data_IF_353580350478
#
_entry.id   IF_353580350478
#
_cell.length_a   1.000
_cell.length_b   1.000
_cell.length_c   1.000
_cell.angle_alpha   90.00
_cell.angle_beta   90.00
_cell.angle_gamma   90.00
#
_symmetry.space_group_name_H-M   'P 1'
#
loop_
_entity.id
_entity.type
_entity.pdbx_description
1 polymer ?
#
# COMPACT_ATOMS: atom_id res chain seq x y z
N UNK A 1 -39.84 23.10 20.86
CA UNK A 1 -38.98 24.34 21.89
C UNK A 1 -38.32 24.75 20.77
N UNK A 2 -37.60 25.94 21.09
CA UNK A 2 -36.41 26.90 20.01
C UNK A 2 -35.12 26.72 20.54
N UNK A 3 -34.66 26.81 19.08
CA UNK A 3 -33.06 26.66 18.80
C UNK A 3 -32.10 27.55 19.89
N UNK A 4 -30.84 26.60 19.80
CA UNK A 4 -29.70 26.94 20.60
C UNK A 4 -28.52 26.50 19.54
N UNK A 5 -28.00 27.70 18.77
CA UNK A 5 -26.67 27.33 18.37
C UNK A 5 -25.58 27.37 19.13
N UNK A 6 -24.81 27.12 18.86
CA UNK A 6 -22.98 26.94 19.69
C UNK A 6 -22.25 27.40 18.43
N UNK A 7 -21.83 28.56 18.76
CA UNK A 7 -20.51 29.17 17.67
C UNK A 7 -19.24 28.33 18.68
N UNK A 8 -18.57 28.62 17.81
CA UNK A 8 -17.00 28.22 18.38
C UNK A 8 -15.74 29.22 17.58
N UNK A 9 -15.33 30.11 18.40
CA UNK A 9 -14.71 30.60 17.79
C UNK A 9 -13.04 30.08 17.96
N UNK A 10 -12.37 30.87 16.86
CA UNK A 10 -10.86 30.58 16.54
C UNK A 10 -10.02 31.32 17.41
N UNK A 11 -8.80 30.55 17.98
CA UNK A 11 -7.72 30.86 18.86
C UNK A 11 -6.78 30.83 18.49
N UNK A 12 -5.95 31.64 17.62
CA UNK A 12 -4.25 31.34 17.25
C UNK A 12 -3.40 32.35 18.26
N UNK A 13 -2.71 31.73 19.12
CA UNK A 13 -1.55 32.59 19.19
C UNK A 13 -0.57 33.07 18.53
N UNK A 14 -0.42 34.24 17.54
CA UNK A 14 0.81 35.00 16.79
C UNK A 14 1.42 35.30 17.96
N UNK A 15 2.73 35.04 17.87
CA UNK A 15 4.19 35.49 18.83
C UNK A 15 4.39 36.88 17.86
N UNK A 16 4.54 38.33 18.37
CA UNK A 16 5.06 39.14 17.97
C UNK A 16 6.39 39.03 17.79
N UNK A 17 7.32 39.57 16.79
CA UNK A 17 9.00 40.26 16.96
C UNK A 17 8.37 41.44 17.97
N UNK A 18 9.59 41.79 18.21
CA UNK A 18 10.04 43.05 18.69
C UNK A 18 11.14 43.39 18.12
N UNK A 19 11.68 44.21 17.27
CA UNK A 19 12.60 44.88 17.08
C UNK A 19 13.06 45.85 17.94
N UNK A 20 14.58 46.31 18.15
CA UNK A 20 15.15 47.38 18.78
C UNK A 20 16.54 47.40 18.06
N UNK A 21 16.76 49.15 17.51
CA UNK A 21 17.67 49.50 16.46
C UNK A 21 18.52 50.20 17.50
N UNK A 22 20.02 50.17 17.36
CA UNK A 22 20.78 51.70 17.62
C UNK A 22 21.65 51.65 18.82
N UNK A 23 22.88 51.79 18.34
CA UNK A 23 23.99 52.51 18.62
C UNK A 23 24.62 51.55 19.95
N UNK A 24 26.18 51.69 19.32
CA UNK A 24 26.82 52.81 18.13
C UNK A 24 28.27 52.44 18.14
N UNK A 25 29.69 52.34 17.22
CA UNK A 25 30.90 52.61 17.31
C UNK A 25 31.36 51.64 18.42
N UNK A 26 32.94 51.38 17.80
CA UNK A 26 33.58 51.81 16.81
C UNK A 26 34.68 51.34 16.00
N UNK A 27 35.30 51.56 15.22
CA UNK A 27 36.80 50.70 14.28
C UNK A 27 37.24 49.47 15.16
N UNK A 28 38.19 48.93 14.80
CA UNK A 28 39.13 48.47 13.42
C UNK A 28 39.19 47.19 12.99
N UNK A 29 39.27 47.09 11.81
CA UNK A 29 40.42 46.40 10.95
C UNK A 29 41.54 45.53 10.83
N UNK A 30 41.21 44.71 9.68
CA UNK A 30 42.10 44.14 9.00
C UNK A 30 43.00 42.71 9.86
N UNK A 31 42.76 41.69 8.57
CA UNK A 31 44.44 41.00 8.22
C UNK A 31 43.95 39.49 8.93
N UNK A 32 44.04 38.93 8.17
CA UNK A 32 44.35 36.79 7.83
C UNK A 32 45.95 37.13 7.46
N UNK A 33 46.32 36.45 7.43
CA UNK A 33 46.58 34.73 6.89
C UNK A 33 48.03 33.76 7.62
N UNK A 34 47.42 33.04 7.08
CA UNK A 34 48.61 31.35 7.02
C UNK A 34 49.34 31.10 8.51
N UNK A 35 50.25 30.55 8.61
CA UNK A 35 50.13 28.75 7.68
C UNK A 35 50.39 27.40 8.17
N UNK A 36 50.80 26.26 7.31
CA UNK A 36 50.98 24.79 7.90
C UNK A 36 52.26 24.91 9.08
N UNK A 37 52.83 24.04 9.53
CA UNK A 37 53.19 22.43 8.90
C UNK A 37 53.34 21.56 10.05
N UNK A 38 52.83 19.82 9.31
CA UNK A 38 53.83 18.72 9.89
C UNK A 38 54.25 18.02 11.33
N UNK A 39 54.51 17.00 11.69
CA UNK A 39 55.39 16.11 10.97
C UNK A 39 55.10 14.66 12.05
N UNK A 40 55.13 13.50 11.09
CA UNK A 40 55.47 11.87 11.60
C UNK A 40 55.41 11.65 13.00
N UNK A 41 55.38 10.23 13.13
CA UNK A 41 55.39 9.09 12.01
C UNK A 41 56.20 7.88 12.97
N UNK A 42 55.81 6.78 12.89
CA UNK A 42 55.95 5.18 12.57
C UNK A 42 55.49 4.81 13.77
N UNK A 43 54.78 3.68 13.47
CA UNK A 43 54.47 2.06 14.33
C UNK A 43 56.35 1.29 13.85
N UNK A 44 56.70 -0.17 14.48
CA UNK A 44 56.10 -1.41 14.16
C UNK A 44 55.90 -2.68 15.26
N UNK A 45 54.64 -3.34 15.10
CA UNK A 45 54.64 -4.46 14.29
C UNK A 45 55.31 -5.76 15.58
N UNK A 46 54.03 -6.47 16.15
CA UNK A 46 54.06 -7.98 15.80
C UNK A 46 54.49 -8.84 17.48
N UNK A 47 53.82 -9.92 17.88
CA UNK A 47 54.03 -10.95 17.81
C UNK A 47 52.37 -11.27 18.99
N UNK A 48 52.55 -13.22 19.90
CA UNK A 48 51.18 -13.45 19.17
C UNK A 48 50.35 -14.19 20.35
N UNK A 49 49.53 -14.84 20.48
CA UNK A 49 49.13 -15.79 21.72
C UNK A 49 48.73 -15.77 22.73
N UNK A 50 47.09 -16.10 22.63
CA UNK A 50 46.53 -16.64 23.86
C UNK A 50 45.49 -16.13 25.59
N UNK A 51 44.80 -16.40 25.26
CA UNK A 51 43.61 -16.76 26.38
C UNK A 51 43.56 -15.90 27.81
N UNK A 52 42.09 -15.05 27.91
CA UNK A 52 41.17 -15.65 28.47
C UNK A 52 40.07 -14.51 28.79
N UNK A 53 38.73 -15.15 28.78
CA UNK A 53 37.35 -14.73 29.52
C UNK A 53 37.26 -14.57 30.64
N UNK A 54 35.93 -14.35 31.26
CA UNK A 54 35.25 -12.91 31.03
C UNK A 54 35.52 -11.87 31.61
N UNK A 55 34.63 -10.93 31.20
CA UNK A 55 34.14 -10.05 32.91
C UNK A 55 33.12 -8.95 31.64
N UNK A 56 31.83 -9.20 32.85
CA UNK A 56 30.89 -8.51 32.97
C UNK A 56 30.89 -7.31 32.59
N UNK A 57 30.18 -6.41 31.50
CA UNK A 57 29.70 -5.25 31.95
C UNK A 57 28.90 -4.64 30.33
N UNK A 58 27.90 -3.62 31.25
CA UNK A 58 26.61 -3.38 31.06
C UNK A 58 26.74 -2.46 29.47
N UNK A 59 25.65 -2.74 28.45
CA UNK A 59 25.60 -1.52 27.27
C UNK A 59 24.12 -1.81 26.59
N UNK A 60 24.25 -0.24 26.37
CA UNK A 60 23.24 0.48 26.25
C UNK A 60 22.61 -0.29 24.84
N UNK A 61 21.24 -0.89 24.53
CA UNK A 61 21.30 -1.17 22.89
C UNK A 61 21.00 0.38 22.04
N UNK A 62 22.08 0.45 21.80
CA UNK A 62 22.19 1.64 20.78
C UNK A 62 21.25 0.90 19.46
N UNK A 63 21.03 1.95 18.49
CA UNK A 63 19.96 1.92 17.52
C UNK A 63 20.30 1.47 16.21
N UNK A 64 20.76 0.14 16.24
CA UNK A 64 20.94 -0.73 15.27
C UNK A 64 20.21 -0.75 13.97
N UNK A 65 20.70 0.58 12.51
CA UNK A 65 20.25 0.98 11.78
C UNK A 65 20.83 -0.46 10.89
N UNK A 66 19.75 -1.26 10.98
CA UNK A 66 20.31 -2.08 9.47
C UNK A 66 18.76 -3.29 9.29
N UNK A 67 18.34 -3.35 8.03
CA UNK A 67 18.05 -4.66 7.37
C UNK A 67 17.85 -4.11 5.80
N UNK A 68 18.12 -4.67 4.97
CA UNK A 68 17.35 -4.59 3.43
C UNK A 68 18.30 -3.82 2.41
N UNK A 69 19.27 -3.23 1.70
CA UNK A 69 19.56 -2.38 0.83
C UNK A 69 18.76 -3.31 0.02
N UNK A 70 18.70 -4.58 -0.53
CA UNK A 70 17.73 -5.01 -1.27
C UNK A 70 16.78 -4.45 -1.99
N UNK A 71 15.67 -3.95 -1.03
CA UNK A 71 14.66 -3.32 -1.41
C UNK A 71 14.30 -2.45 -2.38
N UNK A 72 15.53 -1.65 -1.88
CA UNK A 72 15.87 -0.17 -3.21
C UNK A 72 15.97 -0.41 -4.45
N UNK A 73 15.46 -1.65 -4.85
CA UNK A 73 16.06 -2.30 -6.28
C UNK A 73 14.81 -2.68 -7.76
N UNK A 74 12.68 -2.23 -6.77
CA UNK A 74 12.43 -2.17 -8.06
C UNK A 74 12.38 -1.33 -8.66
N UNK A 75 12.65 -1.54 -10.15
CA UNK A 75 12.45 -0.91 -11.02
C UNK A 75 11.05 -1.06 -11.60
N UNK A 76 10.36 0.05 -11.12
CA UNK A 76 8.72 0.06 -11.64
C UNK A 76 8.69 0.18 -13.48
N UNK A 77 8.19 -0.90 -13.72
CA UNK A 77 7.44 -0.85 -15.46
C UNK A 77 5.70 0.06 -15.19
N UNK A 78 5.57 1.11 -15.77
CA UNK A 78 3.95 1.46 -15.28
C UNK A 78 2.99 0.01 -16.75
N UNK A 79 2.32 -0.54 -16.19
CA UNK A 79 1.88 -1.16 -16.88
C UNK A 79 0.54 -0.75 -17.43
N UNK A 80 1.14 0.16 -18.74
CA UNK A 80 0.01 0.13 -19.93
C UNK A 80 -0.02 -0.94 -20.78
N UNK A 81 -0.90 -2.08 -20.42
CA UNK A 81 -1.48 -3.13 -21.11
C UNK A 81 -1.08 -2.82 -22.47
N UNK A 82 0.03 -2.96 -23.45
CA UNK A 82 -0.26 -2.54 -24.76
C UNK A 82 -0.31 -3.96 -25.77
N UNK A 83 -1.63 -3.93 -26.32
CA UNK A 83 -2.10 -4.99 -27.24
C UNK A 83 -1.02 -4.61 -28.37
N UNK A 84 -0.83 -6.07 -28.67
CA UNK A 84 0.00 -6.24 -29.95
C UNK A 84 -1.02 -6.10 -31.38
N UNK A 85 -0.98 -5.64 -32.31
CA UNK A 85 -1.84 -5.41 -33.90
C UNK A 85 -2.04 -6.23 -33.99
N UNK A 86 -2.40 -6.47 -34.81
CA UNK A 86 -3.09 -8.34 -36.11
C UNK A 86 -2.97 -7.37 -36.86
N UNK A 87 -2.51 -8.21 -38.07
CA UNK A 87 -2.19 -7.58 -39.71
C UNK A 87 -3.76 -7.57 -40.28
N UNK A 88 -3.84 -6.44 -40.67
CA UNK A 88 -5.54 -6.86 -41.70
C UNK A 88 -5.15 -7.37 -43.21
N UNK A 89 -6.25 -8.13 -43.55
CA UNK A 89 -6.83 -8.59 -44.90
C UNK A 89 -8.29 -8.63 -44.93
N UNK A 90 -8.62 -7.94 -46.71
CA UNK A 90 -9.73 -7.83 -46.82
C UNK A 90 -9.15 -8.46 -48.52
N UNK A 91 -10.89 -8.75 -48.92
CA UNK A 91 -12.61 -9.13 -48.56
C UNK A 91 -12.92 -10.54 -48.68
N UNK A 92 -14.20 -10.89 -48.27
CA UNK A 92 -15.68 -10.93 -49.38
C UNK A 92 -16.83 -11.41 -48.36
N UNK A 93 -17.66 -11.27 -48.96
CA UNK A 93 -19.01 -10.66 -49.00
C UNK A 93 -20.05 -12.11 -48.82
N UNK A 94 -20.91 -12.18 -48.29
CA UNK A 94 -22.55 -12.61 -48.11
C UNK A 94 -23.26 -12.74 -46.70
N UNK A 95 -24.52 -11.90 -46.78
CA UNK A 95 -25.83 -12.23 -46.46
C UNK A 95 -26.34 -12.99 -45.11
N UNK A 96 -26.44 -12.30 -44.23
CA UNK A 96 -27.76 -12.44 -43.33
C UNK A 96 -28.53 -14.16 -43.29
N UNK A 97 -29.16 -14.34 -41.80
CA UNK A 97 -29.13 -13.77 -40.94
C UNK A 97 -29.41 -12.73 -39.65
N UNK A 98 -30.31 -12.31 -38.75
CA UNK A 98 -29.96 -11.71 -37.27
C UNK A 98 -29.92 -12.90 -36.39
N UNK A 99 -28.82 -13.36 -35.79
CA UNK A 99 -29.03 -13.28 -34.40
C UNK A 99 -28.74 -12.03 -33.35
N UNK A 100 -29.14 -11.74 -32.91
CA UNK A 100 -29.22 -10.84 -31.62
C UNK A 100 -27.29 -10.79 -30.85
N UNK A 101 -26.54 -10.23 -31.15
CA UNK A 101 -25.11 -9.81 -30.68
C UNK A 101 -25.83 -8.95 -29.21
N UNK A 102 -26.01 -9.60 -28.02
CA UNK A 102 -25.89 -9.22 -27.02
C UNK A 102 -24.71 -8.05 -26.85
N UNK A 103 -24.52 -7.01 -26.74
CA UNK A 103 -23.97 -5.76 -26.71
C UNK A 103 -23.48 -5.92 -24.96
N UNK A 104 -21.94 -5.95 -25.07
CA UNK A 104 -21.74 -5.70 -23.27
C UNK A 104 -22.66 -4.68 -22.76
N UNK A 105 -23.06 -4.87 -21.64
CA UNK A 105 -23.79 -4.25 -20.86
C UNK A 105 -23.28 -2.83 -20.44
N UNK A 106 -23.51 -1.91 -20.95
CA UNK A 106 -22.69 -0.64 -20.59
C UNK A 106 -23.09 -0.20 -19.25
N UNK A 107 -22.09 -0.64 -18.28
CA UNK A 107 -22.02 -0.68 -17.25
C UNK A 107 -22.86 0.76 -16.00
N UNK A 108 -23.76 0.62 -15.50
CA UNK A 108 -24.63 1.83 -15.32
C UNK A 108 -23.69 2.42 -14.36
N UNK A 109 -23.21 3.74 -13.89
CA UNK A 109 -22.38 4.41 -13.63
C UNK A 109 -22.68 4.43 -12.07
N UNK A 110 -21.68 3.61 -11.38
CA UNK A 110 -21.94 2.91 -10.14
C UNK A 110 -21.90 4.88 -9.23
N UNK A 111 -23.42 5.03 -8.61
CA UNK A 111 -23.56 6.08 -7.58
C UNK A 111 -22.62 6.39 -6.61
N UNK A 112 -21.41 7.19 -6.29
CA UNK A 112 -20.46 7.35 -5.49
C UNK A 112 -21.38 7.35 -3.92
N UNK A 113 -20.13 7.56 -3.09
CA UNK A 113 -20.93 7.83 -1.48
C UNK A 113 -21.76 7.06 -0.88
N UNK A 114 -22.06 5.60 -1.29
CA UNK A 114 -22.93 5.22 -1.04
C UNK A 114 -22.72 3.56 -0.91
N UNK A 115 -23.39 2.88 -0.23
CA UNK A 115 -23.15 1.00 -0.23
C UNK A 115 -23.89 0.41 -1.01
N UNK A 116 -23.33 -0.44 -1.99
CA UNK A 116 -24.23 -1.05 -3.03
C UNK A 116 -23.74 -2.57 -3.00
N UNK A 117 -24.73 -3.42 -2.96
CA UNK A 117 -24.41 -4.83 -3.35
C UNK A 117 -24.12 -5.06 -4.98
N UNK A 118 -23.07 -5.89 -5.01
CA UNK A 118 -22.35 -5.77 -6.48
C UNK A 118 -22.14 -7.08 -6.39
N UNK A 119 -22.21 -7.81 -7.94
CA UNK A 119 -21.35 -9.04 -8.18
C UNK A 119 -19.95 -8.36 -9.08
N UNK A 120 -19.22 -8.64 -8.76
CA UNK A 120 -17.94 -8.79 -8.90
C UNK A 120 -17.29 -9.76 -9.94
N UNK A 121 -16.53 -9.82 -11.14
CA UNK A 121 -15.83 -10.82 -11.36
C UNK A 121 -14.54 -10.83 -11.69
N UNK A 122 -13.51 -12.10 -11.41
CA UNK A 122 -12.34 -12.12 -11.17
C UNK A 122 -11.62 -11.28 -12.87
N UNK A 123 -10.22 -10.90 -13.12
CA UNK A 123 -9.74 -10.57 -14.31
C UNK A 123 -9.40 -11.70 -15.40
N UNK A 124 -9.41 -12.89 -14.41
CA UNK A 124 -9.53 -14.28 -15.39
C UNK A 124 -10.65 -14.89 -15.75
N UNK A 125 -11.78 -14.46 -15.05
CA UNK A 125 -13.13 -14.61 -15.69
C UNK A 125 -13.45 -16.06 -14.53
N UNK A 126 -12.53 -16.97 -13.55
CA UNK A 126 -13.08 -17.79 -13.10
C UNK A 126 -13.64 -17.32 -11.76
N UNK A 127 -13.52 -16.38 -11.34
CA UNK A 127 -14.40 -16.27 -9.53
C UNK A 127 -15.14 -15.03 -9.50
N UNK A 128 -16.45 -15.00 -8.96
CA UNK A 128 -17.48 -14.62 -8.96
C UNK A 128 -17.38 -13.68 -7.45
N UNK A 129 -17.94 -12.62 -7.14
CA UNK A 129 -17.73 -11.98 -5.50
C UNK A 129 -19.08 -11.35 -5.89
N UNK A 130 -20.16 -11.37 -4.74
CA UNK A 130 -21.08 -10.73 -4.36
C UNK A 130 -20.98 -10.16 -2.69
N UNK A 131 -20.54 -9.22 -2.61
CA UNK A 131 -20.31 -7.97 -1.83
C UNK A 131 -20.52 -6.61 -1.92
N UNK A 132 -20.82 -6.05 -0.58
CA UNK A 132 -21.04 -4.61 -0.51
C UNK A 132 -19.78 -3.74 -0.64
N UNK A 133 -20.08 -2.80 -2.26
CA UNK A 133 -18.88 -1.89 -2.40
C UNK A 133 -19.05 -0.29 -2.10
N UNK A 134 -18.52 0.37 -1.63
CA UNK A 134 -19.09 1.57 -1.32
C UNK A 134 -17.58 2.26 -1.97
N UNK A 135 -18.13 3.28 -3.12
CA UNK A 135 -17.35 3.75 -3.91
C UNK A 135 -17.03 5.10 -3.61
N UNK A 136 -15.90 6.19 -3.80
CA UNK A 136 -15.32 7.81 -3.95
C UNK A 136 -16.21 7.86 -4.97
N UNK A 137 -15.90 9.30 -5.02
CA UNK A 137 -16.43 10.55 -6.07
C UNK A 137 -14.83 9.86 -7.49
N UNK A 138 -14.00 9.93 -6.99
CA UNK A 138 -12.46 9.44 -7.57
C UNK A 138 -11.31 8.96 -7.15
N UNK A 139 -10.11 8.24 -7.86
CA UNK A 139 -9.59 7.58 -7.75
C UNK A 139 -8.35 8.54 -7.42
N UNK A 140 -7.31 8.28 -7.43
CA UNK A 140 -5.83 8.57 -7.01
C UNK A 140 -5.11 9.10 -8.24
N UNK A 141 -5.62 8.48 -9.11
CA UNK A 141 -5.36 9.48 -10.87
C UNK A 141 -6.19 10.25 -11.83
N UNK A 142 -7.27 10.85 -11.09
CA UNK A 142 -8.56 11.66 -11.18
C UNK A 142 -7.26 13.00 -10.86
N UNK A 143 -7.99 13.81 -12.23
CA UNK A 143 -7.08 14.98 -12.35
C UNK A 143 -7.30 16.21 -11.04
N UNK A 144 -8.20 15.90 -10.20
CA UNK A 144 -8.52 16.35 -8.88
C UNK A 144 -7.31 15.85 -7.46
N UNK A 145 -7.20 14.61 -7.56
CA UNK A 145 -5.84 14.01 -6.98
C UNK A 145 -4.62 13.91 -7.49
N UNK A 146 -4.47 14.11 -8.76
CA UNK A 146 -3.55 14.37 -9.20
C UNK A 146 -2.05 13.39 -8.35
N UNK A 147 -2.73 12.47 -7.66
CA UNK A 147 -1.28 11.29 -7.11
C UNK A 147 -0.84 9.96 -7.89
N UNK A 148 -0.54 10.34 -9.51
CA UNK A 148 -0.82 8.87 -9.82
C UNK A 148 0.33 7.57 -9.37
N UNK A 149 1.52 8.38 -8.55
CA UNK A 149 2.06 7.41 -7.52
C UNK A 149 1.78 7.49 -6.13
N UNK A 150 0.99 7.89 -5.65
CA UNK A 150 1.04 8.78 -4.78
C UNK A 150 0.18 7.29 -3.30
N UNK A 151 0.08 6.04 -3.67
CA UNK A 151 -0.55 5.02 -3.16
C UNK A 151 -0.10 5.07 -1.87
N UNK A 152 0.95 4.93 -1.57
CA UNK A 152 1.86 4.50 -0.29
C UNK A 152 1.37 5.61 0.75
N UNK A 153 1.51 7.08 0.40
CA UNK A 153 0.94 8.10 1.03
C UNK A 153 -1.01 8.24 1.18
N UNK A 154 -1.53 7.85 0.28
CA UNK A 154 -2.61 7.78 0.66
C UNK A 154 -3.19 6.66 1.27
N UNK A 155 -2.31 5.68 1.22
CA UNK A 155 -2.75 4.70 1.98
C UNK A 155 -2.05 4.63 3.76
N UNK A 156 -1.31 5.66 3.79
CA UNK A 156 -1.13 6.00 5.41
C UNK A 156 -1.67 7.27 5.82
N UNK A 157 -2.63 8.22 5.05
CA UNK A 157 -3.49 8.91 5.44
C UNK A 157 -4.90 7.99 5.47
N UNK A 158 -5.52 7.14 4.67
CA UNK A 158 -6.52 5.87 5.24
C UNK A 158 -6.33 5.07 6.56
N UNK A 159 -5.46 4.97 6.52
CA UNK A 159 -5.01 3.84 8.12
C UNK A 159 -4.71 4.52 9.03
N UNK A 160 -4.13 5.79 9.00
CA UNK A 160 -4.38 7.09 9.95
C UNK A 160 -5.99 7.17 10.41
N UNK A 161 -6.55 7.40 9.48
CA UNK A 161 -8.11 7.87 9.66
C UNK A 161 -9.57 6.79 10.20
N UNK A 162 -8.64 5.66 9.95
CA UNK A 162 -9.24 4.47 10.28
C UNK A 162 -9.02 3.89 12.11
N UNK A 163 -7.70 4.35 11.92
CA UNK A 163 -7.24 4.28 13.49
C UNK A 163 -7.91 5.29 14.23
N UNK A 164 -8.06 6.83 13.67
CA UNK A 164 -9.05 7.49 14.65
C UNK A 164 -10.53 7.69 14.92
N UNK A 165 -10.91 6.43 13.62
CA UNK A 165 -12.28 6.30 14.06
C UNK A 165 -12.65 4.44 13.52
N UNK A 166 -11.94 3.92 15.09
CA UNK A 166 -12.29 2.15 15.16
C UNK A 166 -13.53 1.84 14.52
N UNK A 167 -14.46 2.04 15.14
CA UNK A 167 -15.80 2.15 14.95
C UNK A 167 -16.64 2.76 14.27
N UNK A 168 -16.30 3.32 12.62
CA UNK A 168 -16.43 3.55 11.62
C UNK A 168 -16.25 2.50 10.61
N UNK A 169 -17.07 2.38 9.69
CA UNK A 169 -16.54 1.40 8.36
C UNK A 169 -16.37 2.32 7.13
N UNK A 170 -16.57 3.39 7.37
CA UNK A 170 -16.21 4.04 5.68
C UNK A 170 -16.30 5.52 6.28
N UNK A 171 -15.54 6.54 5.63
CA UNK A 171 -15.81 7.86 5.60
C UNK A 171 -17.09 8.48 5.36
N UNK A 172 -17.22 9.48 5.57
CA UNK A 172 -18.76 10.23 5.05
C UNK A 172 -18.60 11.07 4.27
N UNK A 173 -20.01 11.22 3.20
CA UNK A 173 -20.15 11.70 2.32
C UNK A 173 -18.44 11.69 1.24
N UNK A 174 -18.07 12.76 1.09
CA UNK A 174 -16.92 13.32 0.24
C UNK A 174 -15.74 12.75 1.06
N UNK A 175 -15.63 12.91 2.49
CA UNK A 175 -14.89 12.43 3.02
C UNK A 175 -13.64 11.52 2.57
N UNK A 176 -13.80 10.34 1.78
CA UNK A 176 -12.82 9.37 0.80
C UNK A 176 -12.07 9.92 -0.25
N UNK A 177 -12.95 11.27 -0.93
CA UNK A 177 -12.23 11.94 -1.57
C UNK A 177 -11.40 13.07 -1.14
N UNK A 178 -11.57 13.43 -0.25
CA UNK A 178 -10.78 14.17 0.67
C UNK A 178 -9.49 13.43 1.20
N UNK A 179 -9.62 12.36 2.12
CA UNK A 179 -8.73 11.25 2.14
C UNK A 179 -7.39 11.14 1.17
N UNK A 180 -7.69 10.55 0.42
CA UNK A 180 -7.29 10.36 -1.25
C UNK A 180 -6.76 11.54 -1.87
N UNK A 181 -7.13 12.70 -1.55
CA UNK A 181 -6.65 14.23 -2.37
C UNK A 181 -5.87 14.79 -1.03
N UNK A 182 -5.79 14.35 0.12
CA UNK A 182 -4.81 14.58 1.10
C UNK A 182 -3.56 13.66 1.08
N UNK A 183 -4.19 12.54 0.99
CA UNK A 183 -2.93 11.49 0.64
C UNK A 183 -1.70 11.82 -0.47
N UNK A 184 -2.73 12.53 -1.30
CA UNK A 184 -1.84 12.83 -3.12
C UNK A 184 -1.25 14.31 -2.97
N UNK A 185 -1.70 15.08 -2.30
CA UNK A 185 -0.76 16.63 -1.84
C UNK A 185 0.29 16.55 -0.97
N UNK A 186 0.17 15.13 -0.02
CA UNK A 186 1.19 15.01 0.95
C UNK A 186 2.60 14.30 0.52
N UNK A 187 1.92 13.29 -0.52
CA UNK A 187 3.20 12.54 -1.77
C UNK A 187 3.74 13.85 -2.36
N UNK A 188 2.79 14.79 -3.05
CA UNK A 188 3.07 16.18 -4.17
C UNK A 188 4.54 16.85 -3.07
N UNK A 189 4.07 16.79 -1.63
CA UNK A 189 4.93 17.88 -1.23
C UNK A 189 6.62 17.37 -0.92
N UNK A 190 6.26 15.18 -0.79
CA UNK A 190 7.55 15.04 -0.53
C UNK A 190 8.44 15.36 -2.27
N UNK A 191 8.05 15.03 -3.32
CA UNK A 191 8.10 15.16 -4.53
C UNK A 191 8.78 16.41 -5.11
N UNK A 192 8.59 17.83 -4.52
CA UNK A 192 8.92 19.11 -4.49
C UNK A 192 10.82 19.10 -3.37
N UNK A 193 11.06 17.89 -3.03
CA UNK A 193 12.46 17.86 -2.25
C UNK A 193 13.13 17.24 -3.43
N UNK A 194 14.16 17.62 -3.34
CA UNK A 194 14.96 17.02 -4.54
C UNK A 194 15.67 16.18 -3.63
N UNK A 195 15.69 16.06 -2.47
CA UNK A 195 16.51 14.68 -1.77
C UNK A 195 15.35 13.35 -1.45
N UNK A 196 14.31 13.13 -1.87
CA UNK A 196 13.48 12.19 -2.09
C UNK A 196 13.54 12.01 -3.57
N UNK A 197 13.57 13.09 -4.64
CA UNK A 197 13.30 12.75 -6.33
C UNK A 197 14.83 11.76 -6.54
N UNK A 198 16.07 11.76 -5.68
CA UNK A 198 17.35 11.87 -6.07
C UNK A 198 17.14 9.81 -5.36
N UNK A 199 16.24 9.72 -4.59
CA UNK A 199 16.11 8.32 -3.68
C UNK A 199 15.24 7.76 -4.92
N UNK A 200 14.04 8.42 -5.29
CA UNK A 200 13.18 8.01 -6.18
C UNK A 200 12.50 9.04 -7.18
N UNK A 201 13.30 8.69 -8.37
CA UNK A 201 13.08 9.44 -9.68
C UNK A 201 12.14 9.06 -10.31
N UNK A 202 11.27 7.83 -10.20
CA UNK A 202 10.04 7.56 -10.73
C UNK A 202 8.45 8.18 -9.51
N UNK A 203 9.29 8.18 -8.42
CA UNK A 203 8.09 8.82 -7.62
C UNK A 203 7.64 8.09 -6.53
N UNK A 204 7.86 6.91 -7.06
CA UNK A 204 7.33 6.11 -6.47
C UNK A 204 7.70 5.61 -4.86
N UNK A 205 7.21 6.47 -3.90
CA UNK A 205 8.12 6.43 -2.60
C UNK A 205 7.69 4.84 -1.96
N UNK A 206 8.29 4.30 -1.71
CA UNK A 206 8.03 3.02 -0.74
C UNK A 206 7.63 3.61 0.88
N UNK A 207 7.09 2.69 1.20
CA UNK A 207 6.05 2.85 2.86
C UNK A 207 6.85 3.33 4.48
N UNK A 208 8.45 2.76 3.97
CA UNK A 208 9.00 2.96 4.82
C UNK A 208 9.17 4.76 5.24
N UNK A 209 10.32 5.35 3.85
CA UNK A 209 9.77 6.46 3.43
C UNK A 209 8.65 7.34 3.62
N UNK A 210 7.35 7.13 3.41
CA UNK A 210 6.21 7.82 3.85
C UNK A 210 6.04 7.71 5.33
N UNK A 211 6.30 6.78 5.87
CA UNK A 211 6.04 6.80 7.43
C UNK A 211 7.27 7.39 8.24
N UNK A 212 8.03 7.14 7.86
CA UNK A 212 9.59 8.25 8.26
C UNK A 212 9.58 9.71 7.94
N UNK A 213 8.85 9.99 6.87
CA UNK A 213 8.60 11.51 6.55
C UNK A 213 7.32 12.08 7.52
N UNK A 214 6.53 11.42 8.53
CA UNK A 214 6.01 11.60 9.67
C UNK A 214 4.55 12.23 9.15
N UNK A 215 4.36 12.15 8.14
CA UNK A 215 3.31 12.93 7.30
C UNK A 215 1.81 12.51 7.73
N UNK A 216 1.77 11.45 8.99
CA UNK A 216 0.63 11.08 10.15
C UNK A 216 1.36 10.66 10.68
N UNK A 217 0.50 10.57 12.45
CA UNK A 217 1.43 10.54 13.32
C UNK A 217 0.76 8.66 13.86
N UNK A 218 1.52 7.81 12.43
CA UNK A 218 1.24 6.23 12.70
C UNK A 218 2.83 5.80 12.76
N UNK A 219 3.35 4.49 13.05
CA UNK A 219 4.05 3.73 12.60
C UNK A 219 3.94 2.24 12.73
N UNK A 220 4.83 1.29 11.95
CA UNK A 220 4.66 0.10 11.37
C UNK A 220 4.80 -0.87 12.69
N UNK A 221 4.21 -1.32 13.32
CA UNK A 221 4.25 -2.70 14.14
C UNK A 221 5.19 -3.83 13.28
N UNK A 222 6.38 -4.28 13.61
CA UNK A 222 7.46 -4.84 13.11
C UNK A 222 6.53 -6.38 13.53
N UNK A 223 6.09 -6.59 14.68
CA UNK A 223 5.85 -7.92 15.55
C UNK A 223 4.86 -8.04 14.81
N UNK A 224 3.37 -7.55 14.51
CA UNK A 224 2.29 -8.07 14.21
C UNK A 224 2.59 -7.56 12.18
N UNK A 225 3.52 -7.40 11.66
CA UNK A 225 4.09 -7.20 10.34
C UNK A 225 4.20 -8.64 9.65
N UNK A 226 3.81 -9.13 8.48
CA UNK A 226 3.98 -9.96 7.57
C UNK A 226 4.33 -10.06 6.44
N UNK A 227 5.58 -11.08 5.91
CA UNK A 227 6.15 -11.18 4.78
C UNK A 227 5.87 -12.43 3.84
N UNK A 228 5.40 -12.33 2.90
CA UNK A 228 5.72 -13.69 2.24
C UNK A 228 4.85 -13.75 0.38
N UNK A 229 4.44 -15.28 0.26
CA UNK A 229 4.30 -15.21 -1.30
C UNK A 229 2.79 -15.69 -1.80
N UNK A 230 2.20 -15.34 -2.85
CA UNK A 230 1.72 -15.88 -3.51
C UNK A 230 1.52 -17.55 -3.75
N UNK A 231 0.80 -18.47 -3.42
CA UNK A 231 1.30 -19.93 -3.64
C UNK A 231 2.74 -20.17 -4.42
N UNK A 232 3.71 -19.58 -3.04
CA UNK A 232 4.72 -20.31 -3.14
C UNK A 232 5.30 -22.24 -3.68
N UNK A 233 4.42 -22.82 -2.89
CA UNK A 233 4.74 -24.07 -2.98
C UNK A 233 4.16 -24.82 -4.75
N UNK A 234 3.75 -24.03 -5.69
CA UNK A 234 3.75 -23.72 -7.51
C UNK A 234 5.21 -23.82 -7.62
N UNK A 235 6.50 -23.23 -6.98
CA UNK A 235 7.81 -22.96 -7.46
C UNK A 235 8.69 -23.72 -6.89
N UNK A 236 9.32 -24.60 -7.20
CA UNK A 236 10.65 -25.36 -6.24
C UNK A 236 11.73 -24.18 -5.82
N UNK A 237 11.63 -22.71 -6.28
CA UNK A 237 12.99 -22.29 -6.05
C UNK A 237 12.10 -21.47 -4.52
N UNK A 238 11.00 -21.68 -4.26
CA UNK A 238 10.26 -20.85 -3.72
C UNK A 238 9.61 -21.87 -2.11
N UNK A 239 10.25 -22.68 -1.78
CA UNK A 239 10.13 -23.57 -0.87
C UNK A 239 10.30 -23.41 0.55
N UNK A 240 9.69 -23.48 1.22
CA UNK A 240 9.95 -23.39 2.80
C UNK A 240 9.43 -21.69 3.19
N UNK A 241 9.03 -20.97 1.77
CA UNK A 241 8.92 -19.20 1.96
C UNK A 241 7.49 -19.43 2.49
N UNK A 242 6.97 -18.38 3.31
CA UNK A 242 5.54 -18.62 3.92
C UNK A 242 4.89 -17.85 3.40
N UNK A 243 3.86 -18.64 2.81
CA UNK A 243 2.78 -18.05 2.04
C UNK A 243 2.05 -17.23 2.41
N UNK A 244 0.92 -16.76 1.34
CA UNK A 244 -0.30 -15.30 1.37
C UNK A 244 -1.45 -16.19 2.35
N UNK A 245 -1.79 -17.73 2.31
CA UNK A 245 -2.24 -18.53 3.09
C UNK A 245 -2.26 -18.37 4.71
N UNK A 246 -0.77 -18.88 5.18
CA UNK A 246 -0.19 -18.75 6.21
C UNK A 246 -0.52 -17.37 6.91
N UNK A 247 0.53 -16.07 5.52
CA UNK A 247 -0.20 -14.91 6.75
C UNK A 247 -1.22 -14.59 7.33
N UNK A 248 -2.44 -14.75 6.21
CA UNK A 248 -3.98 -14.56 6.45
C UNK A 248 -3.88 -15.41 7.76
N UNK A 249 -3.39 -16.69 8.09
CA UNK A 249 -3.53 -17.50 9.31
C UNK A 249 -3.32 -16.93 10.28
N UNK A 250 -1.95 -16.13 10.30
CA UNK A 250 -1.96 -15.19 11.64
C UNK A 250 -2.49 -14.00 11.46
N UNK A 251 -2.80 -13.31 10.55
CA UNK A 251 -3.71 -11.88 10.52
C UNK A 251 -5.65 -12.42 10.90
N UNK A 252 -5.64 -13.21 11.19
CA UNK A 252 -6.80 -13.88 11.75
C UNK A 252 -6.72 -13.99 13.11
N UNK A 253 -5.31 -14.85 13.83
CA UNK A 253 -5.78 -14.57 14.79
C UNK A 253 -4.66 -13.47 15.63
N UNK A 254 -4.47 -12.11 14.50
CA UNK A 254 -4.06 -11.14 15.86
C UNK A 254 -5.61 -10.18 15.41
N UNK A 255 -6.75 -10.69 14.52
CA UNK A 255 -7.99 -9.95 14.48
C UNK A 255 -8.36 -10.43 15.97
N UNK A 256 -8.55 -11.81 16.17
CA UNK A 256 -9.09 -12.28 17.06
C UNK A 256 -9.04 -11.77 18.61
N UNK A 257 -7.23 -11.86 18.44
CA UNK A 257 -7.11 -11.45 19.89
C UNK A 257 -7.09 -9.59 19.80
N UNK A 258 -7.20 -8.94 18.97
CA UNK A 258 -7.43 -7.20 18.65
C UNK A 258 -8.78 -7.18 19.10
N UNK A 259 -9.83 -8.38 18.77
CA UNK A 259 -11.16 -8.16 19.05
C UNK A 259 -11.63 -8.34 20.04
N UNK A 260 -11.48 -9.08 21.00
CA UNK A 260 -11.47 -9.51 22.98
C UNK A 260 -11.35 -8.24 23.34
N UNK A 261 -10.47 -7.44 22.96
CA UNK A 261 -9.94 -6.08 23.65
C UNK A 261 -10.41 -4.74 23.03
N UNK A 262 -11.87 -5.03 21.83
CA UNK A 262 -12.38 -4.44 21.44
C UNK A 262 -11.18 -3.36 20.48
N UNK A 263 -10.35 -3.59 20.13
CA UNK A 263 -9.44 -3.13 19.13
C UNK A 263 -9.87 -3.34 17.52
N UNK A 264 -9.55 -2.61 16.75
CA UNK A 264 -9.42 -3.32 15.42
C UNK A 264 -7.82 -2.84 14.94
N UNK A 265 -7.85 -4.21 14.34
CA UNK A 265 -6.78 -3.95 13.34
C UNK A 265 -6.72 -3.26 11.85
N UNK A 266 -5.42 -2.72 11.40
CA UNK A 266 -5.29 -2.14 10.53
C UNK A 266 -3.98 -2.70 9.49
N UNK A 267 -3.86 -2.47 8.55
CA UNK A 267 -2.84 -3.23 7.95
C UNK A 267 -2.62 -2.54 6.52
N UNK A 268 -1.42 -1.76 5.79
CA UNK A 268 -1.39 -0.80 4.70
C UNK A 268 -0.48 -2.71 4.09
N UNK A 269 -1.41 -3.11 2.88
CA UNK A 269 -1.01 -4.00 2.17
C UNK A 269 -0.26 -3.59 1.07
N UNK A 270 1.12 -4.15 0.78
CA UNK A 270 2.18 -3.98 -0.77
C UNK A 270 2.15 -5.44 -1.49
N UNK A 271 1.87 -5.15 -2.46
CA UNK A 271 1.65 -5.72 -3.35
C UNK A 271 2.05 -5.63 -4.70
N UNK A 272 2.78 -5.60 -5.71
CA UNK A 272 2.32 -5.48 -7.27
C UNK A 272 2.94 -3.91 -7.20
N UNK A 273 3.83 -3.43 -6.64
CA UNK A 273 4.16 -1.78 -6.72
C UNK A 273 2.98 -0.75 -6.41
N UNK A 274 2.11 -1.20 -5.57
CA UNK A 274 0.65 -0.96 -5.35
C UNK A 274 0.69 -0.89 -3.79
N UNK A 275 0.02 0.12 -3.06
CA UNK A 275 -0.18 0.49 -1.68
C UNK A 275 -2.16 0.36 -1.69
N UNK A 276 -2.44 -0.63 -0.46
CA UNK A 276 -4.13 -0.55 -0.05
C UNK A 276 -4.07 -1.05 1.33
N UNK A 277 -5.22 -0.85 2.10
CA UNK A 277 -5.60 -1.33 3.54
C UNK A 277 -6.41 -1.74 3.48
N UNK A 278 -6.07 -2.62 4.75
CA UNK A 278 -7.32 -3.91 5.28
C UNK A 278 -7.29 -3.45 6.17
N UNK A 279 -8.40 -3.14 6.53
CA UNK A 279 -9.35 -2.74 8.17
C UNK A 279 -9.64 -4.19 8.58
N UNK A 280 -9.76 -4.45 9.60
CA UNK A 280 -10.17 -5.87 10.19
C UNK A 280 -10.94 -5.68 11.95
N UNK A 281 -11.67 -6.33 12.07
CA UNK A 281 -12.63 -6.64 13.47
C UNK A 281 -13.73 -7.98 13.37
N UNK A 282 -13.91 -8.00 14.41
CA UNK A 282 -15.47 -9.01 14.80
C UNK A 282 -16.11 -9.19 13.53
N UNK A 283 -16.48 -7.48 12.83
CA UNK A 283 -17.75 -7.72 12.21
C UNK A 283 -17.53 -8.12 10.88
N UNK A 284 -16.07 -8.01 10.11
CA UNK A 284 -15.24 -8.42 9.37
C UNK A 284 -13.96 -7.70 8.50
N UNK A 285 -13.70 -7.83 7.64
CA UNK A 285 -12.65 -7.23 6.81
C UNK A 285 -12.79 -6.44 5.90
N UNK A 286 -12.33 -5.32 5.86
CA UNK A 286 -12.91 -3.99 4.58
C UNK A 286 -11.46 -4.21 3.57
N UNK A 287 -11.76 -4.19 2.70
CA UNK A 287 -10.38 -3.81 1.84
C UNK A 287 -10.65 -2.36 0.49
N UNK A 288 -9.99 -1.36 1.38
CA UNK A 288 -9.74 0.09 1.23
C UNK A 288 -8.86 0.51 0.22
N UNK A 289 -9.08 0.91 -1.38
CA UNK A 289 -8.01 0.87 -2.31
C UNK A 289 -8.22 2.17 -3.02
N UNK A 290 -7.36 3.16 -3.16
CA UNK A 290 -7.24 4.41 -3.73
C UNK A 290 -7.38 4.09 -5.48
N UNK A 291 -6.84 3.15 -5.88
CA UNK A 291 -6.91 2.55 -7.43
C UNK A 291 -8.23 1.49 -7.72
N UNK A 292 -8.99 2.76 -8.88
CA UNK A 292 -10.23 2.00 -9.24
C UNK A 292 -10.32 0.57 -9.64
N UNK A 293 -9.35 0.66 -10.56
CA UNK A 293 -8.61 -0.38 -11.73
C UNK A 293 -8.49 -2.08 -11.23
N UNK A 294 -8.33 -1.80 -10.00
CA UNK A 294 -7.88 -3.01 -9.32
C UNK A 294 -9.23 -3.51 -8.86
N UNK A 295 -10.34 -3.10 -8.76
CA UNK A 295 -11.81 -3.48 -8.61
C UNK A 295 -11.99 -4.21 -9.95
N UNK A 296 -12.22 -3.36 -10.81
CA UNK A 296 -12.72 -3.80 -12.23
C UNK A 296 -12.05 -2.84 -13.54
N UNK A 297 -11.61 -3.47 -14.54
CA UNK A 297 -11.37 -2.78 -15.64
C UNK A 297 -12.28 -1.82 -15.60
N UNK A 298 -11.14 -0.46 -16.24
CA UNK A 298 -11.80 0.85 -16.55
C UNK A 298 -12.51 1.29 -15.42
N UNK A 299 -12.51 1.30 -13.71
CA UNK A 299 -12.51 1.62 -12.84
C UNK A 299 -12.21 2.88 -12.43
N UNK A 300 -12.74 4.45 -12.04
CA UNK A 300 -12.18 5.46 -12.02
C UNK A 300 -12.52 6.08 -10.82
N UNK A 301 -12.87 5.09 -9.40
CA UNK A 301 -13.57 5.47 -8.32
C UNK A 301 -12.68 4.37 -7.47
N UNK A 302 -12.19 4.96 -6.44
CA UNK A 302 -11.72 4.63 -5.23
C UNK A 302 -12.58 3.44 -4.49
N UNK A 303 -12.15 2.31 -3.78
CA UNK A 303 -13.13 1.68 -3.45
C UNK A 303 -13.25 1.04 -1.82
N UNK A 304 -14.24 1.07 -1.34
CA UNK A 304 -14.30 0.07 0.09
C UNK A 304 -15.04 -1.08 -0.30
N UNK A 305 -14.21 -2.57 -0.18
CA UNK A 305 -14.76 -3.63 -0.54
C UNK A 305 -14.76 -4.19 0.70
N UNK A 306 -16.15 -4.76 1.52
CA UNK A 306 -16.67 -5.09 2.29
C UNK A 306 -16.74 -6.53 2.41
N UNK A 307 -16.20 -7.64 3.42
CA UNK A 307 -15.91 -8.70 3.48
C UNK A 307 -16.84 -9.23 5.10
N UNK A 308 -18.14 -9.56 5.59
CA UNK A 308 -18.95 -9.18 6.21
C UNK A 308 -20.02 -11.03 6.16
N UNK A 309 -20.67 -11.71 6.60
CA UNK A 309 -21.79 -12.92 6.79
C UNK A 309 -22.57 -12.16 5.38
N UNK A 310 -22.60 -11.34 4.86
CA UNK A 310 -23.06 -11.31 3.84
C UNK A 310 -22.84 -11.77 2.13
N UNK A 311 -21.63 -11.76 2.15
CA UNK A 311 -20.25 -11.73 1.14
C UNK A 311 -20.49 -13.53 1.22
N UNK A 312 -20.64 -13.50 -0.73
CA UNK A 312 -20.47 -14.63 -0.69
C UNK A 312 -19.40 -15.06 -2.60
N UNK A 313 -18.51 -16.13 -2.88
CA UNK A 313 -17.78 -16.30 -3.60
C UNK A 313 -18.01 -17.18 -4.30
N UNK A 314 -18.27 -17.39 -5.62
CA UNK A 314 -18.57 -18.26 -6.22
C UNK A 314 -17.62 -18.83 -7.35
N UNK A 315 -17.26 -20.15 -7.87
CA UNK A 315 -15.99 -20.35 -8.28
C UNK A 315 -17.00 -20.30 -10.29
N UNK A 316 -16.20 -20.47 -11.32
CA UNK A 316 -17.45 -20.39 -12.58
C UNK A 316 -16.91 -22.12 -13.26
N UNK A 317 -17.35 -22.68 -12.92
CA UNK A 317 -17.51 -24.23 -13.61
C UNK A 317 -18.03 -23.91 -15.27
N UNK A 318 -17.59 -24.80 -16.01
CA UNK A 318 -17.99 -24.93 -17.67
C UNK A 318 -19.86 -24.66 -18.33
N UNK A 319 -20.61 -24.99 -17.32
CA UNK A 319 -21.58 -24.59 -16.80
C UNK A 319 -22.56 -24.22 -15.58
N UNK A 320 -22.01 -23.97 -14.49
CA UNK A 320 -22.64 -24.03 -13.29
C UNK A 320 -21.63 -23.09 -12.10
N UNK A 321 -21.85 -22.12 -11.43
CA UNK A 321 -21.22 -20.99 -10.29
C UNK A 321 -21.57 -22.04 -9.02
N UNK A 322 -20.20 -22.16 -8.79
CA UNK A 322 -20.27 -23.07 -7.20
C UNK A 322 -19.64 -22.21 -6.29
N UNK A 323 -20.74 -22.30 -5.20
CA UNK A 323 -20.40 -21.31 -4.41
C UNK A 323 -18.62 -21.87 -3.30
N UNK A 324 -18.23 -21.31 -3.40
CA UNK A 324 -16.52 -22.16 -3.12
C UNK A 324 -16.60 -21.44 -1.56
N UNK A 325 -16.82 -19.86 -1.17
CA UNK A 325 -16.63 -19.53 0.48
C UNK A 325 -18.11 -18.52 0.75
N UNK A 326 -18.23 -18.38 1.92
CA UNK A 326 -18.67 -16.87 2.01
C UNK A 326 -18.52 -16.26 3.50
N UNK A 327 -18.95 -15.07 3.65
CA UNK A 327 -18.54 -14.63 5.19
C UNK A 327 -17.40 -13.53 4.58
N UNK A 328 -16.59 -13.25 6.10
CA UNK A 328 -15.38 -12.78 6.22
C UNK A 328 -14.23 -13.73 5.17
N UNK A 329 -14.18 -14.98 5.32
CA UNK A 329 -13.39 -15.91 3.88
C UNK A 329 -12.99 -15.06 2.93
N UNK A 330 -14.21 -14.59 2.26
CA UNK A 330 -13.90 -14.17 1.11
C UNK A 330 -12.97 -12.89 0.80
N UNK A 331 -12.73 -12.08 1.67
CA UNK A 331 -11.52 -11.85 1.62
C UNK A 331 -10.24 -12.17 1.45
N UNK A 332 -9.83 -12.82 1.70
CA UNK A 332 -8.56 -14.23 2.00
C UNK A 332 -9.05 -14.70 -0.11
N UNK A 333 -9.75 -14.81 -0.46
CA UNK A 333 -10.61 -15.77 -1.65
C UNK A 333 -9.91 -14.38 -2.45
N UNK A 334 -10.71 -13.11 -2.09
CA UNK A 334 -10.73 -12.14 -3.20
C UNK A 334 -8.90 -11.54 -3.35
N UNK A 335 -8.33 -11.68 -2.25
CA UNK A 335 -6.60 -11.32 -2.73
C UNK A 335 -6.29 -12.25 -3.47
N UNK A 336 -6.52 -13.66 -3.53
CA UNK A 336 -5.94 -14.58 -3.81
C UNK A 336 -6.59 -14.23 -5.43
N UNK A 337 -8.25 -14.71 -5.68
CA UNK A 337 -8.54 -14.28 -6.89
C UNK A 337 -8.54 -13.56 -7.72
N UNK A 338 -8.88 -12.19 -7.35
CA UNK A 338 -8.95 -10.90 -8.30
C UNK A 338 -7.52 -10.70 -8.29
N UNK A 339 -6.92 -10.25 -7.53
CA UNK A 339 -5.53 -9.77 -7.85
C UNK A 339 -4.21 -11.12 -7.90
N UNK A 340 -4.24 -12.16 -7.35
CA UNK A 340 -3.01 -12.54 -7.18
C UNK A 340 -2.78 -13.85 -8.69
N UNK A 341 -4.45 -14.34 -8.94
CA UNK A 341 -4.63 -15.34 -10.09
C UNK A 341 -3.67 -15.42 -11.26
N UNK A 342 -3.76 -14.18 -12.17
CA UNK A 342 -3.35 -13.85 -13.24
C UNK A 342 -2.19 -14.38 -13.28
N UNK A 343 -0.82 -13.66 -12.31
CA UNK A 343 0.45 -13.40 -12.34
C UNK A 343 1.00 -15.25 -11.56
N UNK A 344 0.18 -15.81 -10.61
CA UNK A 344 0.61 -17.22 -10.45
C UNK A 344 0.07 -17.92 -11.18
N UNK A 345 -0.64 -17.92 -11.82
CA UNK A 345 -0.80 -18.83 -13.47
C UNK A 345 0.08 -18.42 -14.58
N UNK A 346 0.55 -17.31 -14.59
CA UNK A 346 1.36 -16.85 -15.84
C UNK A 346 3.05 -17.38 -15.41
N UNK A 347 3.22 -17.57 -14.44
CA UNK A 347 4.68 -18.00 -13.88
C UNK A 347 4.52 -19.32 -13.74
N UNK A 348 3.44 -19.81 -12.85
CA UNK A 348 3.55 -21.66 -13.08
C UNK A 348 3.51 -22.03 -14.34
N UNK A 349 2.46 -21.91 -15.25
CA UNK A 349 2.45 -21.90 -16.60
C UNK A 349 3.94 -22.03 -17.36
N UNK A 350 4.88 -20.94 -16.76
CA UNK A 350 6.46 -20.70 -17.54
C UNK A 350 7.30 -21.99 -16.92
N UNK A 351 7.01 -22.00 -16.02
CA UNK A 351 7.64 -23.32 -15.16
C UNK A 351 7.66 -24.75 -15.38
N UNK A 352 6.51 -24.84 -15.99
CA UNK A 352 5.59 -26.39 -16.29
C UNK A 352 6.61 -26.50 -18.18
N UNK A 353 6.82 -25.62 -18.62
CA UNK A 353 6.95 -25.63 -19.85
C UNK A 353 8.55 -25.53 -19.70
N UNK A 354 9.29 -25.92 -18.97
CA UNK A 354 10.46 -26.02 -18.89
C UNK A 354 11.19 -25.31 -18.77
N UNK A 355 10.74 -23.06 -18.85
CA UNK A 355 11.64 -21.88 -18.89
C UNK A 355 12.30 -21.91 -17.56
N UNK A 356 13.27 -21.81 -17.00
CA UNK A 356 13.85 -20.85 -15.80
C UNK A 356 13.38 -20.01 -15.62
N UNK A 357 12.46 -19.56 -14.66
CA UNK A 357 12.10 -18.47 -13.77
C UNK A 357 12.99 -17.93 -12.87
N UNK A 358 13.42 -16.59 -13.27
CA UNK A 358 14.22 -16.15 -12.36
C UNK A 358 13.33 -16.07 -10.75
N UNK A 359 14.11 -16.33 -9.72
CA UNK A 359 13.51 -16.15 -8.59
C UNK A 359 13.65 -14.83 -8.46
N UNK A 360 14.11 -13.63 -8.82
CA UNK A 360 14.13 -12.46 -8.69
C UNK A 360 12.80 -12.10 -9.07
N UNK A 361 12.28 -11.97 -10.02
CA UNK A 361 10.78 -12.51 -10.84
C UNK A 361 9.74 -12.75 -10.07
N UNK A 362 10.01 -13.90 -9.31
CA UNK A 362 8.89 -14.75 -8.32
C UNK A 362 8.65 -13.65 -7.26
N UNK A 363 9.75 -13.27 -6.55
CA UNK A 363 9.63 -12.12 -5.86
C UNK A 363 8.93 -10.85 -6.10
N UNK A 364 9.33 -10.20 -7.35
CA UNK A 364 9.13 -9.10 -7.89
C UNK A 364 7.24 -9.02 -8.06
N UNK A 365 6.76 -10.27 -8.19
CA UNK A 365 5.14 -10.62 -8.84
C UNK A 365 4.36 -11.43 -7.70
N UNK A 366 5.01 -11.71 -6.98
CA UNK A 366 4.10 -12.85 -6.05
C UNK A 366 4.55 -12.65 -4.46
N UNK A 367 5.64 -11.78 -4.42
CA UNK A 367 5.60 -11.29 -2.60
C UNK A 367 4.80 -10.05 -2.35
N UNK A 368 4.40 -10.29 -1.25
CA UNK A 368 3.17 -9.41 -0.34
C UNK A 368 3.38 -9.07 0.90
N UNK A 369 3.74 -7.80 1.21
CA UNK A 369 3.95 -7.82 2.66
C UNK A 369 2.59 -6.67 3.62
N UNK A 370 2.50 -7.50 4.47
CA UNK A 370 0.98 -6.70 5.25
C UNK A 370 2.00 -6.08 6.45
N UNK A 371 1.93 -4.63 6.20
CA UNK A 371 2.10 -3.56 7.66
C UNK A 371 1.13 -3.39 8.87
N UNK A 372 1.23 -3.99 9.59
CA UNK A 372 0.43 -4.16 10.42
C UNK A 372 0.88 -2.37 11.00
N UNK A 373 -0.04 -1.20 11.02
CA UNK A 373 -0.30 -0.02 11.27
C UNK A 373 -0.68 0.42 12.70
N UNK A 374 0.06 1.39 13.74
CA UNK A 374 -0.69 1.37 15.06
C UNK A 374 -0.17 2.97 14.87
N UNK A 375 -0.92 4.03 15.70
CA UNK A 375 -0.71 5.37 16.02
C UNK A 375 0.51 5.53 16.85
N UNK A 376 1.04 6.53 16.40
CA UNK A 376 2.58 6.84 17.41
C UNK A 376 1.86 7.98 18.69
N UNK A 377 2.09 7.10 20.11
CA UNK A 377 2.20 7.95 21.31
C UNK A 377 1.93 9.55 20.84
N UNK A 378 1.22 10.37 21.04
CA UNK A 378 2.02 11.65 21.74
C UNK A 378 2.49 11.65 22.82
N UNK A 379 4.17 12.18 23.18
CA UNK A 379 4.89 12.14 24.37
C UNK A 379 4.21 13.58 24.26
#
# INVERSE_FOLDING_TARGET
>A
MQLGQISVDSAIPKKKSTSRRGGGSHFDSFSSPATASSSGGRSPVVETVLFSSPDENQSEPGQKAGFNWWKRRRLSFSMTWRREPREDEVTKTSTKPSEELEKPATEIPIEANKWVMKDLVSRDGKSKLKSEVYLASIDQRSEQAAGEAACAAVAVVVAHWFHANPKLINPSGTEFDSLITQGSSLWQSLCDKESYLRLFPNRHFDLETIVSANLRPVRVCTDKSFTGLFSPERFASLDGLMSFDQIWDEVEKEVALASSNGETRVYIVSWNDHFFVVKADLDGFCVIDSLGERLFEGCKQAYILKFDDSSLMYEKEESSEKLVCEGKKCCREYIKSFLAAIPVAELAAKEEKGNVVDVSLLHERLQIDLHHIILTSSD
#
